data_IF_975200636704
#
_entry.id   IF_975200636704
#
_cell.length_a   1.000
_cell.length_b   1.000
_cell.length_c   1.000
_cell.angle_alpha   90.00
_cell.angle_beta   90.00
_cell.angle_gamma   90.00
#
_symmetry.space_group_name_H-M   'P 1'
#
loop_
_entity.id
_entity.type
_entity.pdbx_description
1 polymer ?
#
# COMPACT_ATOMS: atom_id res chain seq x y z
N UNK A 1 17.10 -18.38 45.09
CA UNK A 1 17.79 -19.43 44.36
C UNK A 1 17.33 -20.74 44.31
N UNK A 2 16.87 -21.40 43.31
CA UNK A 2 16.39 -22.74 43.23
C UNK A 2 16.97 -23.90 42.53
N UNK A 3 17.93 -24.68 42.65
CA UNK A 3 18.39 -25.08 41.45
C UNK A 3 17.79 -26.36 40.85
N UNK A 4 16.89 -26.59 40.40
CA UNK A 4 16.20 -28.18 39.65
C UNK A 4 16.65 -28.75 38.96
N UNK A 5 17.36 -29.94 39.67
CA UNK A 5 17.91 -30.62 39.10
C UNK A 5 17.30 -31.64 37.73
N UNK A 6 18.01 -31.93 36.74
CA UNK A 6 17.82 -33.06 35.31
C UNK A 6 16.77 -33.92 35.51
N UNK A 7 15.79 -34.27 35.28
CA UNK A 7 14.75 -35.56 35.02
C UNK A 7 15.53 -36.89 34.60
N UNK A 8 15.30 -37.69 35.58
CA UNK A 8 15.86 -38.97 35.15
C UNK A 8 15.48 -39.68 33.95
N UNK A 9 16.08 -40.84 33.28
CA UNK A 9 16.04 -41.12 31.97
C UNK A 9 14.77 -42.22 32.26
N UNK A 10 14.28 -42.52 31.78
CA UNK A 10 13.49 -44.36 31.93
C UNK A 10 14.17 -45.28 31.65
N UNK A 11 14.09 -46.77 33.03
CA UNK A 11 15.22 -47.72 32.66
C UNK A 11 13.93 -48.71 31.51
N UNK A 12 14.59 -48.86 30.57
CA UNK A 12 14.10 -49.86 29.42
C UNK A 12 14.37 -51.45 29.94
N UNK A 13 12.90 -51.72 30.92
CA UNK A 13 13.07 -53.38 31.49
C UNK A 13 13.11 -54.06 29.77
N UNK A 14 14.41 -54.50 30.24
CA UNK A 14 14.44 -55.97 29.50
C UNK A 14 13.59 -57.07 29.70
N UNK A 15 12.89 -57.25 28.41
CA UNK A 15 12.00 -58.77 28.35
C UNK A 15 13.11 -59.92 28.04
N UNK A 16 13.77 -60.62 28.99
CA UNK A 16 13.57 -62.10 28.76
C UNK A 16 12.56 -62.88 27.89
N UNK A 17 13.06 -62.92 26.90
CA UNK A 17 12.26 -64.07 26.28
C UNK A 17 12.41 -65.21 26.75
N UNK A 18 11.87 -65.94 27.40
CA UNK A 18 11.52 -67.04 27.59
C UNK A 18 11.28 -68.27 26.55
N UNK A 19 12.64 -69.13 25.67
CA UNK A 19 12.21 -70.01 24.91
C UNK A 19 11.95 -71.27 25.46
N UNK A 20 10.37 -71.63 25.63
CA UNK A 20 9.58 -73.13 25.61
C UNK A 20 10.48 -74.65 24.72
N UNK A 21 11.16 -75.29 25.09
CA UNK A 21 11.10 -76.66 24.33
C UNK A 21 10.26 -77.05 23.97
N UNK A 22 10.04 -77.50 22.48
CA UNK A 22 8.62 -77.87 21.38
C UNK A 22 8.36 -79.36 22.36
N UNK A 23 6.81 -79.49 22.36
CA UNK A 23 6.60 -80.74 23.02
C UNK A 23 6.62 -81.60 21.85
N UNK A 24 7.27 -82.88 22.32
CA UNK A 24 6.86 -84.11 21.09
C UNK A 24 6.03 -84.89 21.11
N UNK A 25 6.20 -84.34 19.52
CA UNK A 25 4.64 -84.90 18.76
C UNK A 25 4.35 -84.06 17.84
N UNK A 26 4.78 -82.28 17.90
CA UNK A 26 4.11 -81.08 17.53
C UNK A 26 4.54 -81.64 15.69
N UNK A 27 3.68 -81.56 14.32
CA UNK A 27 4.63 -81.69 13.29
C UNK A 27 5.43 -80.34 13.24
N UNK A 28 6.90 -80.58 12.52
CA UNK A 28 7.30 -79.48 11.95
C UNK A 28 6.66 -77.94 11.09
N UNK A 29 6.70 -76.92 11.57
CA UNK A 29 5.82 -75.88 10.85
C UNK A 29 6.37 -75.99 9.68
N UNK A 30 6.13 -76.00 8.16
CA UNK A 30 6.45 -75.67 7.43
C UNK A 30 7.31 -74.71 7.06
N UNK A 31 8.38 -74.66 5.96
CA UNK A 31 9.13 -73.69 6.15
C UNK A 31 8.26 -72.36 5.51
N UNK A 32 8.63 -71.84 6.47
CA UNK A 32 8.13 -69.85 5.90
C UNK A 32 8.41 -69.85 4.15
N UNK A 33 7.34 -69.13 3.61
CA UNK A 33 7.80 -68.84 1.99
C UNK A 33 8.90 -67.92 2.61
N UNK A 34 9.49 -67.82 1.11
CA UNK A 34 10.73 -67.48 1.32
C UNK A 34 10.89 -65.97 1.57
N UNK A 35 12.09 -65.19 2.21
CA UNK A 35 11.86 -63.53 1.96
C UNK A 35 11.62 -63.06 0.19
N UNK A 36 10.59 -62.61 -0.05
CA UNK A 36 10.54 -62.09 -0.96
C UNK A 36 12.09 -61.05 -1.35
N UNK A 37 12.72 -61.32 -2.70
CA UNK A 37 13.70 -60.57 -2.86
C UNK A 37 13.65 -58.96 -2.44
N UNK A 38 14.33 -58.36 -2.14
CA UNK A 38 13.84 -57.36 -1.59
C UNK A 38 13.61 -55.96 -2.13
N UNK A 39 12.58 -55.49 -2.45
CA UNK A 39 12.35 -54.36 -3.52
C UNK A 39 13.55 -53.80 -3.67
N UNK A 40 13.83 -53.13 -4.90
CA UNK A 40 15.03 -52.58 -4.98
C UNK A 40 15.10 -51.14 -4.49
N UNK A 41 16.32 -50.73 -3.66
CA UNK A 41 16.03 -49.05 -3.06
C UNK A 41 15.60 -48.29 -3.98
N UNK A 42 14.15 -47.40 -4.13
CA UNK A 42 14.20 -46.83 -4.87
C UNK A 42 14.61 -45.39 -5.13
N UNK A 43 15.11 -44.98 -6.42
CA UNK A 43 16.09 -44.27 -6.79
C UNK A 43 15.51 -43.08 -5.82
N UNK A 44 16.86 -42.09 -5.03
CA UNK A 44 16.30 -40.94 -4.43
C UNK A 44 15.58 -39.83 -5.05
N UNK A 45 14.67 -39.67 -4.91
CA UNK A 45 13.63 -38.47 -5.62
C UNK A 45 14.53 -37.46 -5.51
N UNK A 46 14.80 -36.49 -6.33
CA UNK A 46 14.99 -35.90 -7.02
C UNK A 46 14.44 -34.25 -6.28
N UNK A 47 15.33 -33.74 -5.39
CA UNK A 47 14.62 -32.16 -4.95
C UNK A 47 15.02 -30.82 -5.88
N UNK A 48 15.55 -30.61 -6.64
CA UNK A 48 15.94 -30.28 -7.48
C UNK A 48 14.32 -29.43 -7.78
N UNK A 49 13.68 -30.10 -8.18
CA UNK A 49 12.20 -29.20 -8.34
C UNK A 49 11.68 -28.41 -7.21
N UNK A 50 12.10 -28.79 -6.08
CA UNK A 50 11.61 -28.32 -4.78
C UNK A 50 12.37 -26.77 -4.31
N UNK A 51 13.59 -26.89 -4.69
CA UNK A 51 14.50 -25.56 -4.92
C UNK A 51 14.58 -24.59 -5.50
N UNK A 52 13.92 -25.25 -6.53
CA UNK A 52 13.58 -23.85 -7.92
C UNK A 52 12.30 -23.14 -7.83
N UNK A 53 11.48 -24.25 -7.07
CA UNK A 53 10.07 -23.63 -6.90
C UNK A 53 10.13 -22.73 -5.43
N UNK A 54 11.15 -23.02 -4.83
CA UNK A 54 11.47 -22.28 -3.26
C UNK A 54 12.13 -20.40 -3.76
N UNK A 55 13.28 -20.89 -4.93
CA UNK A 55 13.65 -19.81 -5.23
C UNK A 55 12.83 -18.86 -6.01
N UNK A 56 12.50 -19.79 -7.17
CA UNK A 56 11.16 -18.83 -8.09
C UNK A 56 10.47 -18.16 -7.46
N UNK A 57 9.15 -18.76 -6.35
CA UNK A 57 8.13 -18.20 -4.97
C UNK A 57 9.48 -17.11 -4.48
N UNK A 58 10.62 -17.51 -3.53
CA UNK A 58 10.72 -16.26 -2.80
C UNK A 58 11.41 -14.64 -3.77
N UNK A 59 11.95 -15.28 -5.02
CA UNK A 59 11.89 -13.57 -5.99
C UNK A 59 10.67 -13.07 -6.45
N UNK A 60 10.06 -13.80 -6.97
CA UNK A 60 8.48 -13.43 -7.27
C UNK A 60 7.63 -12.51 -5.85
N UNK A 61 8.26 -13.40 -4.63
CA UNK A 61 7.06 -12.27 -3.23
C UNK A 61 8.33 -11.04 -3.02
N UNK A 62 9.34 -11.00 -3.43
CA UNK A 62 10.47 -9.99 -2.91
C UNK A 62 9.80 -8.76 -4.21
N UNK A 63 9.29 -9.16 -5.84
CA UNK A 63 9.25 -8.55 -6.31
C UNK A 63 7.80 -7.51 -6.23
N UNK A 64 6.79 -8.77 -5.89
CA UNK A 64 5.59 -8.02 -5.19
C UNK A 64 5.64 -7.19 -3.82
N UNK A 65 6.45 -7.80 -3.07
CA UNK A 65 6.58 -6.41 -1.97
C UNK A 65 7.32 -5.42 -2.22
N UNK A 66 8.10 -5.19 -3.31
CA UNK A 66 8.68 -4.07 -4.19
C UNK A 66 7.12 -3.48 -5.04
N UNK A 67 7.06 -4.11 -5.40
CA UNK A 67 5.56 -3.46 -6.38
C UNK A 67 4.51 -2.65 -5.64
N UNK A 68 4.04 -3.41 -4.29
CA UNK A 68 3.44 -2.86 -3.17
C UNK A 68 3.88 -1.85 -2.58
N UNK A 69 4.99 -1.76 -2.13
CA UNK A 69 5.86 -0.71 -1.08
C UNK A 69 5.58 0.63 -2.71
N UNK A 70 6.08 0.50 -3.79
CA UNK A 70 5.85 1.60 -4.97
C UNK A 70 4.51 1.89 -5.46
N UNK A 71 3.35 1.24 -5.13
CA UNK A 71 1.94 0.96 -5.47
C UNK A 71 1.67 2.04 -3.94
N UNK A 72 1.81 2.05 -3.07
CA UNK A 72 1.46 2.58 -1.47
C UNK A 72 1.87 4.05 -1.59
N UNK A 73 3.37 3.99 -2.12
CA UNK A 73 4.12 5.56 -2.09
C UNK A 73 3.94 6.75 -3.29
N UNK A 74 3.44 6.27 -4.51
CA UNK A 74 2.82 6.28 -5.83
C UNK A 74 1.29 6.58 -5.19
N UNK A 75 0.13 6.04 -4.40
CA UNK A 75 -0.75 6.49 -3.89
C UNK A 75 -1.03 7.80 -3.02
N UNK A 76 0.01 7.52 -1.85
CA UNK A 76 0.33 9.08 -1.20
C UNK A 76 0.61 10.14 -1.56
N UNK A 77 1.00 10.20 -2.13
CA UNK A 77 1.80 10.97 -3.46
C UNK A 77 0.60 11.96 -4.04
N UNK A 78 -0.19 10.55 -4.76
CA UNK A 78 -1.23 11.69 -5.45
C UNK A 78 -2.52 11.86 -4.77
N UNK A 79 -2.70 11.56 -3.35
CA UNK A 79 -3.20 12.34 -2.34
C UNK A 79 -3.46 14.39 -2.29
N UNK A 80 -4.35 14.98 -2.41
CA UNK A 80 -4.10 16.27 -2.49
C UNK A 80 -3.68 16.62 -0.74
N UNK A 81 -2.41 15.93 -0.27
CA UNK A 81 -1.68 16.37 1.12
C UNK A 81 -0.88 17.98 1.10
N UNK A 82 -1.09 18.88 2.57
CA UNK A 82 -0.40 19.53 2.34
C UNK A 82 -0.61 20.80 1.93
N UNK A 83 -2.18 20.92 1.40
CA UNK A 83 -2.85 22.25 1.61
C UNK A 83 -2.60 23.05 2.38
N UNK A 84 -3.17 22.50 3.88
CA UNK A 84 -2.97 23.15 5.18
C UNK A 84 -2.26 22.24 6.39
N UNK A 85 -1.63 22.65 7.05
CA UNK A 85 -0.81 22.29 8.38
C UNK A 85 -1.79 21.91 9.52
N UNK A 86 -1.16 21.23 10.31
CA UNK A 86 -1.93 20.73 11.76
C UNK A 86 -2.60 22.59 12.52
N UNK A 87 -1.80 22.97 12.00
CA UNK A 87 -2.61 24.50 12.62
C UNK A 87 -3.66 25.76 11.92
N UNK A 88 -3.98 24.93 10.88
CA UNK A 88 -4.89 24.86 9.83
C UNK A 88 -4.38 26.38 8.74
N UNK A 89 -2.73 26.37 8.96
CA UNK A 89 -2.11 27.44 8.54
C UNK A 89 -1.29 26.92 6.87
N UNK A 90 -1.30 27.72 5.63
CA UNK A 90 -0.69 27.26 4.83
C UNK A 90 0.48 26.13 4.79
N UNK A 91 -0.08 24.71 4.13
CA UNK A 91 0.87 23.66 3.96
C UNK A 91 2.25 23.74 3.16
N UNK A 92 3.04 22.76 2.75
CA UNK A 92 3.89 22.73 1.90
C UNK A 92 3.92 22.42 0.41
N UNK A 93 2.44 22.64 0.47
CA UNK A 93 1.50 22.02 -1.42
C UNK A 93 1.20 23.72 -1.55
N UNK A 94 0.92 24.63 -0.70
CA UNK A 94 0.48 26.35 -0.86
C UNK A 94 1.99 26.89 -1.68
N UNK A 95 1.19 27.96 -2.98
CA UNK A 95 1.99 28.45 -3.70
C UNK A 95 1.72 29.76 -3.28
N UNK A 96 0.59 30.15 -2.99
CA UNK A 96 0.12 31.32 -2.10
C UNK A 96 -0.77 31.09 -1.38
N UNK A 97 -1.03 32.27 -0.58
CA UNK A 97 -2.33 32.57 0.60
C UNK A 97 -2.30 33.76 0.90
N UNK A 98 -3.16 33.88 1.43
CA UNK A 98 -3.87 35.38 2.02
C UNK A 98 -5.37 34.83 2.80
N UNK A 99 -5.37 36.54 3.53
CA UNK A 99 -6.60 36.21 4.25
C UNK A 99 -8.13 36.61 3.33
N UNK A 100 -9.13 36.23 3.38
CA UNK A 100 -10.51 36.61 3.32
C UNK A 100 -10.81 38.33 4.00
N UNK A 101 -11.37 39.08 3.33
CA UNK A 101 -10.79 39.54 1.87
C UNK A 101 -9.36 39.75 2.07
N UNK A 102 -8.66 39.32 0.67
CA UNK A 102 -7.42 39.86 0.31
C UNK A 102 -6.96 39.46 -1.28
N UNK A 103 -5.88 39.19 -0.82
CA UNK A 103 -4.78 39.79 -2.11
C UNK A 103 -3.83 38.59 -2.25
N UNK A 104 -3.53 37.81 -2.80
CA UNK A 104 -1.45 37.62 -3.09
C UNK A 104 -1.48 36.94 -4.63
N UNK A 105 -0.09 37.23 -4.78
CA UNK A 105 0.39 37.10 -6.14
C UNK A 105 1.25 35.68 -5.80
N UNK A 106 1.04 35.00 -7.30
CA UNK A 106 1.29 33.73 -7.72
C UNK A 106 2.14 33.84 -9.10
N UNK A 107 3.01 33.29 -9.36
CA UNK A 107 3.90 32.71 -10.67
C UNK A 107 2.88 31.37 -11.24
N UNK A 108 2.76 31.76 -12.55
CA UNK A 108 1.87 30.57 -13.02
C UNK A 108 2.76 30.10 -14.37
N UNK A 109 2.78 28.86 -14.49
CA UNK A 109 3.09 28.19 -15.88
C UNK A 109 1.85 28.63 -16.48
N UNK A 110 1.98 29.00 -18.00
CA UNK A 110 1.26 28.07 -19.30
C UNK A 110 0.42 26.92 -19.48
N UNK A 111 -1.23 26.89 -19.07
CA UNK A 111 -1.08 25.41 -19.29
C UNK A 111 -1.52 24.47 -17.98
N UNK A 112 -1.05 25.21 -17.02
CA UNK A 112 -0.81 24.12 -15.82
C UNK A 112 -2.27 25.03 -15.27
N UNK A 113 -3.57 24.18 -14.17
CA UNK A 113 -4.34 24.22 -13.89
C UNK A 113 -3.68 24.55 -12.18
N UNK A 114 -4.51 25.63 -12.02
CA UNK A 114 -4.38 25.93 -10.45
C UNK A 114 -5.65 25.98 -9.45
N UNK A 115 -5.72 25.30 -8.33
CA UNK A 115 -6.71 25.07 -7.50
C UNK A 115 -6.76 26.18 -6.33
N UNK A 116 -8.04 27.12 -6.12
CA UNK A 116 -8.17 27.77 -5.29
C UNK A 116 -9.04 27.14 -3.82
N UNK A 117 -8.36 27.05 -2.89
CA UNK A 117 -9.26 26.80 -1.75
C UNK A 117 -9.69 27.68 -0.60
N UNK A 118 -10.39 27.64 -0.08
CA UNK A 118 -11.23 28.33 0.97
C UNK A 118 -10.39 27.20 2.46
N UNK A 119 -10.27 27.89 3.34
CA UNK A 119 -9.70 27.32 4.53
C UNK A 119 -10.72 28.09 5.59
N UNK A 120 -11.27 27.34 6.72
CA UNK A 120 -12.33 27.44 7.68
C UNK A 120 -12.03 26.35 8.74
N UNK A 121 -13.06 26.71 9.74
CA UNK A 121 -13.14 25.68 10.63
C UNK A 121 -13.37 24.32 10.38
N UNK A 122 -13.61 23.32 10.33
CA UNK A 122 -13.82 21.80 10.38
C UNK A 122 -15.28 21.76 10.84
N UNK A 123 -16.21 21.32 9.82
CA UNK A 123 -17.78 21.36 10.10
C UNK A 123 -18.51 21.66 9.69
N UNK A 124 -18.02 23.08 8.82
CA UNK A 124 -18.59 24.02 8.21
C UNK A 124 -19.30 23.33 7.00
N UNK A 125 -20.49 22.97 6.41
CA UNK A 125 -21.18 22.27 5.15
C UNK A 125 -21.01 23.23 3.91
N UNK A 126 -20.65 24.92 4.52
CA UNK A 126 -20.71 25.26 3.13
C UNK A 126 -19.57 25.28 2.48
N UNK A 127 -18.14 25.11 2.92
CA UNK A 127 -17.09 25.39 2.16
C UNK A 127 -16.38 26.25 2.35
N UNK A 128 -16.69 26.91 4.18
CA UNK A 128 -15.98 28.34 4.14
C UNK A 128 -16.82 29.37 3.79
N UNK A 129 -17.76 29.48 3.07
CA UNK A 129 -18.67 30.67 2.28
C UNK A 129 -17.83 31.36 1.45
N UNK A 130 -17.62 30.41 0.87
CA UNK A 130 -16.89 31.12 -0.84
C UNK A 130 -17.26 30.38 -2.05
N UNK A 131 -17.80 31.37 -2.72
CA UNK A 131 -18.42 30.58 -4.15
C UNK A 131 -16.77 30.71 -5.30
N UNK A 132 -16.97 30.47 -6.77
CA UNK A 132 -16.52 30.57 -7.50
C UNK A 132 -16.82 32.41 -8.15
N UNK A 133 -17.88 32.72 -7.92
CA UNK A 133 -17.77 34.27 -7.83
C UNK A 133 -16.96 35.32 -7.03
N UNK A 134 -16.87 34.83 -5.98
CA UNK A 134 -15.92 35.86 -4.93
C UNK A 134 -14.55 35.76 -5.64
N UNK A 135 -14.18 34.77 -6.52
CA UNK A 135 -12.25 34.43 -6.59
C UNK A 135 -12.25 34.97 -8.15
N UNK A 136 -11.55 36.32 -8.28
CA UNK A 136 -11.10 36.91 -9.54
C UNK A 136 -9.24 36.81 -9.95
N UNK A 137 -8.75 36.30 -10.71
CA UNK A 137 -7.32 36.41 -10.89
C UNK A 137 -6.89 36.97 -12.04
N UNK A 138 -6.25 38.05 -12.29
CA UNK A 138 -5.95 39.09 -12.89
C UNK A 138 -3.88 38.99 -13.04
N UNK A 139 -3.97 39.11 -14.70
CA UNK A 139 -2.66 38.63 -14.86
C UNK A 139 -1.66 39.65 -15.55
N UNK A 140 -0.75 39.49 -16.09
CA UNK A 140 -0.38 41.02 -17.22
C UNK A 140 -0.98 41.26 -18.57
N UNK A 141 -1.86 39.59 -18.92
CA UNK A 141 -2.13 39.62 -20.10
C UNK A 141 -4.20 39.97 -20.14
N UNK A 142 -4.74 40.47 -18.71
CA UNK A 142 -5.48 40.53 -18.24
C UNK A 142 -6.11 39.42 -17.41
N UNK A 143 -7.46 39.56 -17.09
CA UNK A 143 -8.32 38.47 -16.05
C UNK A 143 -8.51 37.27 -16.85
N UNK A 144 -8.00 36.18 -15.86
CA UNK A 144 -8.36 34.89 -16.28
C UNK A 144 -9.97 34.44 -15.66
N UNK A 145 -10.50 33.82 -16.57
CA UNK A 145 -11.75 32.55 -16.96
C UNK A 145 -11.52 32.43 -15.50
N UNK A 146 -11.94 32.45 -14.00
CA UNK A 146 -12.46 31.03 -13.18
C UNK A 146 -13.29 30.27 -13.36
N UNK A 147 -13.31 29.47 -13.04
CA UNK A 147 -14.56 28.25 -13.15
C UNK A 147 -14.52 27.72 -11.71
N UNK A 148 -15.79 27.13 -11.90
CA UNK A 148 -15.82 26.03 -10.57
C UNK A 148 -14.84 24.89 -10.37
N UNK A 149 -14.38 24.28 -9.61
CA UNK A 149 -13.03 23.06 -9.64
C UNK A 149 -13.49 21.97 -10.33
N UNK A 150 -13.09 20.93 -10.91
CA UNK A 150 -13.69 20.32 -11.92
C UNK A 150 -13.91 19.08 -11.00
N UNK A 151 -12.86 18.90 -10.03
CA UNK A 151 -13.16 17.69 -8.93
C UNK A 151 -12.94 18.94 -7.15
N UNK A 152 -14.55 18.78 -6.97
CA UNK A 152 -14.73 19.38 -5.39
C UNK A 152 -13.56 18.51 -4.48
N UNK A 153 -12.76 19.00 -3.75
CA UNK A 153 -11.70 18.56 -3.13
C UNK A 153 -12.06 19.03 -1.79
N UNK A 154 -11.58 18.56 -0.72
CA UNK A 154 -11.48 18.32 0.97
C UNK A 154 -10.20 17.97 1.69
N UNK A 155 -9.94 18.95 2.20
CA UNK A 155 -8.29 18.31 3.61
C UNK A 155 -8.51 18.70 4.34
N UNK A 156 -8.93 18.32 5.25
CA UNK A 156 -9.03 18.13 6.89
C UNK A 156 -7.98 17.85 7.84
N UNK A 157 -7.52 19.01 8.59
CA UNK A 157 -6.38 18.84 9.56
C UNK A 157 -6.96 19.11 11.11
N UNK A 158 -6.73 18.96 11.67
CA UNK A 158 -7.14 18.99 13.36
C UNK A 158 -8.64 19.82 13.52
N UNK A 159 -9.00 21.01 13.88
CA UNK A 159 -10.06 21.83 13.76
C UNK A 159 -10.07 22.75 12.73
N UNK A 160 -9.08 22.63 11.38
CA UNK A 160 -9.30 23.65 10.22
C UNK A 160 -9.65 22.24 9.35
N UNK A 161 -10.58 23.00 8.07
CA UNK A 161 -10.96 22.30 6.91
C UNK A 161 -10.82 23.31 5.93
N UNK A 162 -9.81 22.72 4.84
CA UNK A 162 -10.10 23.37 3.41
C UNK A 162 -10.71 22.70 2.19
N UNK A 163 -11.33 23.59 1.82
CA UNK A 163 -12.74 23.37 0.48
C UNK A 163 -11.98 23.96 -0.97
N UNK A 164 -11.91 23.04 -1.88
CA UNK A 164 -11.70 23.43 -3.13
C UNK A 164 -13.02 24.77 -3.68
N UNK A 165 -12.59 26.47 -4.24
CA UNK A 165 -13.68 26.53 -4.36
C UNK A 165 -13.78 27.23 -6.24
N UNK A 166 -12.38 27.08 -6.19
CA UNK A 166 -12.18 27.65 -7.66
C UNK A 166 -10.96 26.49 -8.38
N UNK A 167 -11.05 26.86 -9.50
CA UNK A 167 -10.20 26.44 -10.74
C UNK A 167 -9.70 27.58 -11.60
N UNK A 168 -8.34 27.80 -11.73
CA UNK A 168 -7.73 28.47 -13.40
C UNK A 168 -6.70 28.10 -14.13
N UNK A 169 -6.97 27.81 -15.06
CA UNK A 169 -5.92 27.55 -16.15
C UNK A 169 -5.09 28.35 -16.97
N UNK A 170 -4.03 29.51 -16.86
CA UNK A 170 -3.62 30.36 -17.40
C UNK A 170 -3.27 29.91 -18.55
N UNK A 171 -3.60 30.51 -19.48
CA UNK A 171 -2.69 30.49 -21.06
C UNK A 171 -1.41 30.69 -21.03
N UNK A 172 -0.70 31.81 -20.65
CA UNK A 172 0.71 32.08 -20.34
C UNK A 172 1.42 32.03 -19.34
N UNK A 173 2.60 31.72 -19.05
CA UNK A 173 3.67 32.07 -18.23
C UNK A 173 3.70 32.77 -17.40
N UNK A 174 3.95 33.62 -15.93
CA UNK A 174 4.01 35.20 -15.47
C UNK A 174 3.14 34.96 -14.08
N UNK A 175 3.48 36.70 -13.86
CA UNK A 175 3.19 36.90 -12.18
C UNK A 175 1.71 37.08 -12.34
N UNK A 176 0.72 36.66 -11.71
CA UNK A 176 -1.08 36.54 -11.67
C UNK A 176 -1.59 37.55 -10.58
N UNK A 177 -1.98 38.05 -9.73
CA UNK A 177 -3.08 38.36 -8.51
C UNK A 177 -4.05 37.70 -8.79
N UNK A 178 -4.26 36.71 -7.28
CA UNK A 178 -5.28 35.97 -7.05
C UNK A 178 -6.37 37.24 -6.09
N UNK A 179 -7.47 37.45 -6.31
CA UNK A 179 -8.14 38.55 -5.16
C UNK A 179 -9.03 37.57 -5.07
N UNK A 180 -9.65 37.79 -3.45
CA UNK A 180 -10.73 36.76 -3.16
C UNK A 180 -11.62 38.01 -2.10
N UNK A 181 -12.75 37.58 -2.80
CA UNK A 181 -13.92 39.03 -2.18
C UNK A 181 -14.51 37.88 -0.52
N UNK A 182 -14.93 38.86 0.41
CA UNK A 182 -15.93 38.39 1.42
C UNK A 182 -16.65 37.42 1.09
N UNK A 183 -17.59 37.43 0.21
CA UNK A 183 -18.71 36.47 0.15
C UNK A 183 -19.77 36.32 1.06
N UNK A 184 -19.76 35.08 1.39
CA UNK A 184 -20.50 34.79 2.78
C UNK A 184 -19.39 34.07 3.53
N UNK A 185 -18.17 34.19 3.55
CA UNK A 185 -17.03 33.86 4.26
C UNK A 185 -17.09 34.29 5.70
N UNK A 186 -17.07 33.24 6.86
CA UNK A 186 -16.79 34.08 8.13
C UNK A 186 -15.57 34.37 8.48
N UNK A 187 -15.38 35.63 9.68
CA UNK A 187 -14.22 36.38 9.59
C UNK A 187 -13.32 35.06 10.10
N UNK A 188 -12.21 35.55 9.71
CA UNK A 188 -10.99 34.28 9.94
C UNK A 188 -10.88 33.60 9.05
N UNK A 189 -11.41 33.68 7.88
CA UNK A 189 -11.23 32.02 6.35
C UNK A 189 -10.12 32.70 5.68
N UNK A 190 -9.16 32.01 5.41
CA UNK A 190 -8.21 31.90 4.44
C UNK A 190 -8.31 31.56 3.31
N UNK A 191 -7.62 31.80 2.02
CA UNK A 191 -7.29 31.14 0.94
C UNK A 191 -6.08 30.63 0.79
N UNK A 192 -6.00 29.61 0.23
CA UNK A 192 -4.82 29.22 -0.58
C UNK A 192 -4.51 28.50 -1.66
N UNK A 193 -3.61 28.69 -2.21
CA UNK A 193 -3.56 28.29 -3.87
C UNK A 193 -2.47 27.19 -4.46
N UNK A 194 -3.19 26.53 -4.78
CA UNK A 194 -2.22 24.92 -5.06
C UNK A 194 -2.17 24.56 -6.46
N UNK A 195 -1.14 24.28 -6.96
CA UNK A 195 -1.37 22.82 -8.34
C UNK A 195 -2.58 22.72 -8.83
N UNK A 196 -3.61 22.48 -9.58
CA UNK A 196 -4.69 21.98 -9.79
C UNK A 196 -3.85 20.65 -10.60
N UNK A 197 -5.26 19.98 -10.19
CA UNK A 197 -5.34 18.53 -10.57
C UNK A 197 -5.05 18.56 -12.43
N UNK A 198 -4.31 17.69 -12.47
CA UNK A 198 -3.84 17.32 -13.90
C UNK A 198 -4.91 15.35 -14.13
N UNK A 199 -5.71 15.76 -14.95
CA UNK A 199 -6.50 14.40 -14.71
C UNK A 199 -5.95 13.60 -15.59
N UNK A 200 -4.54 13.78 -16.56
CA UNK A 200 -4.34 13.07 -17.45
C UNK A 200 -2.82 12.54 -16.61
N UNK A 201 -2.36 13.63 -16.20
CA UNK A 201 -1.30 12.80 -15.00
C UNK A 201 -2.17 11.92 -13.79
N UNK A 202 -2.74 12.49 -13.39
CA UNK A 202 -3.56 11.49 -12.25
C UNK A 202 -4.26 10.58 -12.88
N UNK A 203 -5.14 9.97 -13.84
CA UNK A 203 -5.03 8.53 -14.68
C UNK A 203 -4.05 8.03 -14.81
N UNK A 204 -2.82 8.39 -15.23
CA UNK A 204 -1.73 8.06 -15.62
C UNK A 204 -1.29 7.14 -14.44
N UNK A 205 -1.24 7.88 -13.37
CA UNK A 205 -0.30 7.48 -12.11
C UNK A 205 -1.53 6.51 -11.50
N UNK A 206 -3.03 6.74 -11.55
CA UNK A 206 -4.20 5.99 -10.80
C UNK A 206 -3.93 4.50 -11.42
N UNK A 207 -4.14 4.57 -13.03
CA UNK A 207 -3.66 3.04 -14.25
C UNK A 207 -2.37 2.70 -13.63
N UNK A 208 -1.04 3.31 -13.47
CA UNK A 208 0.00 2.82 -13.03
C UNK A 208 0.03 1.97 -11.60
N UNK A 209 -0.41 2.67 -10.78
CA UNK A 209 -0.75 2.26 -9.12
C UNK A 209 -1.75 1.12 -8.93
N UNK A 210 -2.82 0.84 -10.18
CA UNK A 210 -3.84 -0.32 -9.69
C UNK A 210 -3.25 -1.80 -10.35
N UNK A 211 -2.41 -1.44 -11.36
CA UNK A 211 -1.19 -2.54 -12.16
C UNK A 211 -0.49 -2.91 -10.99
N UNK A 212 0.28 -1.87 -9.76
CA UNK A 212 1.02 -2.12 -9.26
C UNK A 212 0.74 -3.14 -8.15
N UNK A 213 -0.54 -3.00 -7.53
CA UNK A 213 -1.29 -3.52 -6.65
C UNK A 213 -2.06 -4.69 -7.41
N UNK A 214 -2.37 -5.00 -8.46
CA UNK A 214 -2.00 -6.57 -9.10
C UNK A 214 -1.33 -7.37 -9.11
N UNK A 215 0.17 -6.49 -9.28
CA UNK A 215 1.24 -7.45 -9.55
C UNK A 215 1.51 -7.87 -7.91
N UNK A 216 1.48 -6.82 -6.92
CA UNK A 216 1.88 -6.94 -5.54
C UNK A 216 0.67 -7.95 -4.96
N UNK A 217 -0.58 -7.76 -4.80
CA UNK A 217 -1.66 -8.92 -4.75
C UNK A 217 -1.36 -10.39 -5.32
N UNK A 218 -1.54 -10.38 -6.65
CA UNK A 218 -1.69 -11.28 -7.01
C UNK A 218 0.03 -12.37 -7.67
N UNK A 219 1.14 -11.57 -7.44
CA UNK A 219 2.49 -12.58 -7.35
C UNK A 219 2.47 -12.13 -5.53
N UNK A 220 2.26 -11.33 -4.75
CA UNK A 220 2.16 -12.00 -3.31
C UNK A 220 1.73 -13.51 -2.88
N UNK A 221 0.40 -13.85 -3.82
CA UNK A 221 -0.50 -15.36 -3.45
C UNK A 221 0.78 -16.26 -3.72
N UNK A 222 0.85 -15.77 -5.91
CA UNK A 222 2.04 -16.98 -6.14
C UNK A 222 3.03 -17.12 -5.52
N UNK A 223 3.71 -16.22 -5.37
CA UNK A 223 5.14 -16.52 -4.94
C UNK A 223 4.96 -17.24 -3.21
N UNK A 224 4.03 -17.07 -2.25
CA UNK A 224 3.18 -17.94 -1.27
C UNK A 224 3.34 -18.81 -1.51
N UNK A 225 2.14 -18.90 -2.34
CA UNK A 225 1.87 -20.54 -2.87
C UNK A 225 2.80 -21.55 -2.84
N UNK A 226 4.31 -20.66 -3.93
CA UNK A 226 5.14 -21.39 -4.67
C UNK A 226 6.12 -21.74 -3.63
N UNK A 227 6.36 -20.86 -2.53
CA UNK A 227 6.98 -21.36 -1.07
C UNK A 227 6.69 -22.36 -0.57
N UNK A 228 5.34 -22.25 0.14
CA UNK A 228 4.66 -23.22 0.46
C UNK A 228 4.30 -24.52 -0.18
N UNK A 229 4.35 -24.90 -1.28
CA UNK A 229 4.42 -25.85 -2.07
C UNK A 229 5.61 -26.29 -2.26
N UNK A 230 6.77 -25.66 -2.63
CA UNK A 230 7.91 -26.36 -2.48
C UNK A 230 8.89 -26.84 -1.56
N UNK A 231 8.30 -26.27 -0.49
CA UNK A 231 8.57 -26.68 1.24
C UNK A 231 7.96 -27.72 1.47
N UNK A 232 6.71 -27.85 1.07
CA UNK A 232 6.22 -29.35 1.47
C UNK A 232 6.50 -30.18 0.58
N UNK A 233 6.54 -30.22 -1.06
CA UNK A 233 7.23 -30.96 -1.80
C UNK A 233 8.91 -31.59 -0.88
N UNK A 234 9.55 -30.68 -0.67
CA UNK A 234 10.60 -30.50 -0.07
C UNK A 234 10.95 -31.95 1.54
N UNK A 235 9.71 -31.28 2.41
CA UNK A 235 9.24 -32.20 3.30
C UNK A 235 9.19 -33.77 3.02
N UNK A 236 8.05 -34.10 2.28
CA UNK A 236 7.58 -35.18 1.73
C UNK A 236 8.82 -36.22 0.98
N UNK A 237 9.21 -35.26 -0.08
CA UNK A 237 10.57 -36.17 -0.43
C UNK A 237 11.74 -36.50 0.04
N UNK A 238 12.32 -35.79 1.37
CA UNK A 238 12.64 -36.30 2.57
C UNK A 238 12.33 -37.15 3.55
N UNK A 239 10.93 -37.62 3.77
CA UNK A 239 10.69 -38.86 4.33
C UNK A 239 10.07 -40.07 3.71
N UNK A 240 10.15 -39.74 2.41
CA UNK A 240 10.07 -41.17 1.36
C UNK A 240 11.60 -41.88 0.97
#
# INVERSE_FOLDING_TARGET
>A
MSRGGPPAAPTVASLAVVTYPPAPGQPYPAPGPAPYPGAAPRPPRSTRGATTMIVVGAVVLVLALVAGVLGVTTFVRALPTGVIDGAGRPGSAALASGDVPGEAELEVTGGQPYSIWAVGRAGSSDGAGLDVEDVTVTCADGDLTVSAPSVSGSSGLGSSQATTVAEVTPTASGTCTVTVAQGAAPAGTTFVVTEGWRFGTFFATLGGTIVLWFVAIGGGLLGAGLLVGGIVWRVIARRA
#
